data_IF_749868657352
#
_entry.id   IF_749868657352
#
_cell.length_a   1.000
_cell.length_b   1.000
_cell.length_c   1.000
_cell.angle_alpha   90.00
_cell.angle_beta   90.00
_cell.angle_gamma   90.00
#
_symmetry.space_group_name_H-M   'P 1'
#
loop_
_entity.id
_entity.type
_entity.pdbx_description
1 polymer ?
#
# COMPACT_ATOMS: atom_id res chain seq x y z
N UNK A 1 10.76 -41.18 7.80
CA UNK A 1 9.30 -41.61 7.71
C UNK A 1 9.36 -39.66 6.71
N UNK A 2 8.44 -39.90 6.80
CA UNK A 2 7.81 -38.53 5.39
C UNK A 2 8.21 -37.29 5.64
N UNK A 3 8.57 -36.87 4.15
CA UNK A 3 8.94 -35.62 4.44
C UNK A 3 7.74 -34.35 3.94
N UNK A 4 7.83 -33.44 4.34
CA UNK A 4 7.09 -31.56 3.95
C UNK A 4 8.52 -30.83 3.98
N UNK A 5 9.38 -30.88 3.10
CA UNK A 5 10.09 -29.71 2.13
C UNK A 5 9.14 -28.95 1.00
N UNK A 6 8.53 -28.32 1.26
CA UNK A 6 7.95 -27.36 0.04
C UNK A 6 7.19 -25.68 0.70
N UNK A 7 7.63 -25.15 0.18
CA UNK A 7 8.04 -24.51 -1.20
C UNK A 7 8.79 -23.31 -0.45
N UNK A 8 10.29 -23.71 -0.92
CA UNK A 8 11.46 -22.91 -1.31
C UNK A 8 11.33 -23.03 -2.45
N UNK A 9 10.81 -21.50 -3.15
CA UNK A 9 10.81 -21.22 -4.95
C UNK A 9 11.99 -20.97 -5.50
N UNK A 10 13.56 -21.10 -4.70
CA UNK A 10 14.67 -20.15 -5.54
C UNK A 10 15.29 -21.11 -6.64
N UNK A 11 13.92 -20.85 -7.90
CA UNK A 11 14.44 -21.09 -9.30
C UNK A 11 13.83 -19.91 -10.21
N UNK A 12 14.64 -18.90 -10.49
CA UNK A 12 15.04 -17.73 -11.95
C UNK A 12 16.10 -18.55 -12.74
N UNK A 13 15.54 -19.68 -13.37
CA UNK A 13 15.92 -19.80 -14.45
C UNK A 13 16.26 -18.94 -15.72
N UNK A 14 17.33 -18.27 -15.57
CA UNK A 14 17.93 -17.36 -16.93
C UNK A 14 18.00 -18.02 -18.30
N UNK A 15 16.84 -17.66 -18.95
CA UNK A 15 16.66 -18.50 -20.57
C UNK A 15 16.57 -17.11 -21.18
N UNK A 16 17.98 -16.97 -22.54
CA UNK A 16 17.75 -15.57 -23.48
C UNK A 16 16.69 -16.39 -24.04
N UNK A 17 15.62 -15.59 -24.42
CA UNK A 17 14.62 -15.88 -25.37
C UNK A 17 14.55 -14.11 -26.17
N UNK A 18 15.05 -13.78 -27.12
CA UNK A 18 15.22 -12.47 -27.94
C UNK A 18 14.11 -12.58 -29.00
N UNK A 19 12.81 -12.25 -28.72
CA UNK A 19 11.85 -12.36 -30.00
C UNK A 19 11.31 -10.56 -29.56
N UNK A 20 10.90 -9.77 -30.34
CA UNK A 20 10.29 -8.64 -30.13
C UNK A 20 9.33 -8.79 -31.12
N UNK A 21 7.53 -8.53 -30.89
CA UNK A 21 7.20 -8.46 -31.84
C UNK A 21 5.69 -7.51 -30.92
N UNK A 22 5.70 -6.42 -31.63
CA UNK A 22 4.12 -5.48 -31.24
C UNK A 22 3.20 -6.41 -30.56
N UNK A 23 2.64 -5.19 -29.56
CA UNK A 23 0.96 -4.40 -29.58
C UNK A 23 -0.13 -5.13 -28.80
N UNK A 24 -0.15 -4.65 -27.71
CA UNK A 24 -1.45 -4.94 -26.97
C UNK A 24 -1.13 -4.41 -26.14
N UNK A 25 -1.70 -2.75 -26.04
CA UNK A 25 -1.97 -1.82 -24.78
C UNK A 25 -2.60 -2.30 -23.96
N UNK A 26 -2.94 -3.12 -23.15
CA UNK A 26 -4.16 -3.46 -22.16
C UNK A 26 -4.05 -2.86 -20.92
N UNK A 27 -3.93 -1.75 -20.71
CA UNK A 27 -3.65 -1.05 -19.25
C UNK A 27 -4.91 -1.54 -18.70
N UNK A 28 -4.84 -2.87 -18.12
CA UNK A 28 -5.26 -3.34 -17.06
C UNK A 28 -5.42 -2.35 -15.71
N UNK A 29 -5.67 -1.29 -15.47
CA UNK A 29 -6.62 -0.81 -14.07
C UNK A 29 -6.54 -1.68 -13.27
N UNK A 30 -5.79 -2.46 -12.31
CA UNK A 30 -6.41 -3.43 -11.49
C UNK A 30 -6.20 -2.40 -10.14
N UNK A 31 -7.69 -1.53 -10.07
CA UNK A 31 -7.65 -0.96 -8.55
C UNK A 31 -7.61 -1.73 -7.61
N UNK A 32 -7.09 -1.41 -6.46
CA UNK A 32 -7.26 -2.01 -5.64
C UNK A 32 -8.59 -2.95 -5.53
N UNK A 33 -8.41 -4.00 -5.07
CA UNK A 33 -10.31 -4.96 -5.17
C UNK A 33 -10.59 -4.67 -3.79
N UNK A 34 -11.60 -4.99 -3.48
CA UNK A 34 -12.64 -5.01 -2.10
C UNK A 34 -12.69 -5.93 -0.77
N UNK A 35 -11.41 -6.86 -1.16
CA UNK A 35 -11.01 -7.82 -0.33
C UNK A 35 -9.63 -6.79 0.74
N UNK A 36 -8.96 -5.70 0.88
CA UNK A 36 -8.36 -5.30 2.08
C UNK A 36 -9.29 -5.50 3.01
N UNK A 37 -10.67 -5.53 3.60
CA UNK A 37 -10.82 -5.55 4.57
C UNK A 37 -10.57 -6.90 5.54
N UNK A 38 -10.24 -7.98 4.50
CA UNK A 38 -10.43 -9.32 4.56
C UNK A 38 -8.98 -9.89 5.01
N UNK A 39 -7.86 -9.43 4.66
CA UNK A 39 -6.85 -9.97 4.73
C UNK A 39 -5.76 -10.16 6.42
N UNK A 40 -5.21 -11.24 6.87
CA UNK A 40 -4.43 -11.18 8.66
C UNK A 40 -3.41 -10.66 7.94
N UNK A 41 -2.72 -9.90 9.34
CA UNK A 41 -1.62 -8.86 9.16
C UNK A 41 -0.31 -9.69 8.12
N UNK A 42 -0.07 -10.87 8.54
CA UNK A 42 0.82 -11.78 7.56
C UNK A 42 0.69 -11.85 6.32
N UNK A 43 -0.73 -11.89 5.46
CA UNK A 43 -1.29 -11.88 4.30
C UNK A 43 -0.68 -10.36 3.56
N UNK A 44 -0.77 -9.50 4.32
CA UNK A 44 -0.42 -7.79 4.08
C UNK A 44 0.91 -7.53 4.20
N UNK A 45 1.86 -8.01 5.25
CA UNK A 45 3.37 -8.73 4.88
C UNK A 45 3.55 -9.11 4.04
N UNK A 46 2.84 -10.03 3.53
CA UNK A 46 3.76 -10.94 2.12
C UNK A 46 3.19 -10.63 0.70
N UNK A 47 1.93 -9.55 0.80
CA UNK A 47 1.69 -9.07 -0.53
C UNK A 47 2.99 -7.61 -0.57
N UNK A 48 2.86 -6.84 0.40
CA UNK A 48 3.55 -5.91 0.32
C UNK A 48 5.31 -6.19 0.22
N UNK A 49 5.87 -7.46 0.88
CA UNK A 49 7.15 -7.91 0.26
C UNK A 49 6.79 -8.07 -1.24
N UNK A 50 6.03 -8.90 -1.58
CA UNK A 50 5.70 -8.95 -2.79
C UNK A 50 5.86 -7.88 -4.33
N UNK A 51 5.01 -6.59 -3.53
CA UNK A 51 4.69 -5.86 -4.72
C UNK A 51 5.95 -4.98 -4.79
N UNK A 52 7.06 -4.99 -3.85
CA UNK A 52 8.25 -4.43 -2.92
C UNK A 52 9.16 -5.19 -4.37
N UNK A 53 9.30 -6.72 -4.56
CA UNK A 53 9.68 -7.76 -5.02
C UNK A 53 9.93 -7.39 -6.34
N UNK A 54 8.73 -7.50 -7.06
CA UNK A 54 8.21 -7.56 -8.45
C UNK A 54 8.11 -5.86 -8.80
N UNK A 55 8.05 -4.73 -8.14
CA UNK A 55 7.67 -3.64 -8.70
C UNK A 55 9.32 -2.85 -8.36
N UNK A 56 10.94 -3.31 -7.72
CA UNK A 56 11.64 -2.92 -7.56
C UNK A 56 12.84 -3.67 -7.84
N UNK A 57 12.37 -5.26 -8.34
CA UNK A 57 13.36 -5.92 -9.51
C UNK A 57 14.35 -6.54 -8.00
N UNK A 58 14.33 -6.75 -6.47
CA UNK A 58 14.98 -6.86 -5.40
C UNK A 58 15.62 -7.82 -5.31
N UNK A 59 16.49 -8.07 -5.44
CA UNK A 59 17.83 -9.36 -4.66
C UNK A 59 17.02 -10.27 -3.77
N UNK A 60 17.49 -11.40 -3.44
CA UNK A 60 16.87 -12.04 -2.46
C UNK A 60 17.57 -11.88 -0.89
N UNK A 61 18.79 -11.09 -0.98
CA UNK A 61 18.89 -10.64 0.46
C UNK A 61 18.30 -9.34 0.58
N UNK A 62 17.77 -8.50 -0.27
CA UNK A 62 17.17 -7.15 -0.03
C UNK A 62 15.59 -7.40 0.09
N UNK A 63 15.10 -8.66 -0.86
CA UNK A 63 13.68 -9.01 -0.03
C UNK A 63 13.86 -9.18 1.65
N UNK A 64 15.20 -10.55 1.65
CA UNK A 64 14.97 -10.76 3.41
C UNK A 64 14.71 -9.51 4.61
N UNK A 65 15.98 -8.29 3.99
CA UNK A 65 16.00 -7.24 4.84
C UNK A 65 14.95 -6.46 4.54
N UNK A 66 13.71 -6.32 3.40
CA UNK A 66 12.39 -5.40 2.94
C UNK A 66 11.58 -6.30 4.06
N UNK A 67 11.57 -7.26 4.32
CA UNK A 67 10.34 -8.70 5.04
C UNK A 67 10.76 -7.99 6.60
N UNK A 68 12.11 -8.12 6.87
CA UNK A 68 12.53 -7.96 8.76
C UNK A 68 11.99 -6.48 9.00
N UNK A 69 12.49 -5.50 7.96
CA UNK A 69 12.22 -3.79 8.39
C UNK A 69 10.30 -3.94 7.96
N UNK A 70 9.10 -4.42 7.47
CA UNK A 70 8.04 -4.27 7.14
C UNK A 70 7.60 -5.17 8.06
N UNK A 71 8.10 -6.53 9.20
CA UNK A 71 7.68 -6.70 10.05
C UNK A 71 7.83 -5.84 11.50
N UNK A 72 8.83 -5.01 11.49
CA UNK A 72 9.34 -4.41 12.69
C UNK A 72 8.30 -3.38 12.79
N UNK A 73 8.30 -2.89 11.50
CA UNK A 73 7.11 -1.76 11.03
C UNK A 73 5.44 -1.87 11.35
N UNK A 74 5.44 -3.01 11.30
CA UNK A 74 3.43 -3.27 11.23
C UNK A 74 3.37 -3.42 12.71
N UNK A 75 4.78 -4.15 13.84
CA UNK A 75 4.45 -5.00 15.23
C UNK A 75 4.74 -3.38 15.96
N UNK A 76 5.27 -2.34 15.44
CA UNK A 76 5.64 -0.99 16.12
C UNK A 76 3.97 -0.17 15.74
N UNK A 77 3.81 0.11 14.64
CA UNK A 77 1.86 0.25 14.02
C UNK A 77 1.54 -0.14 15.11
N UNK A 78 1.07 -1.33 14.68
CA UNK A 78 0.09 -2.19 15.77
C UNK A 78 0.18 -1.76 17.25
N UNK A 79 1.55 -1.81 18.10
CA UNK A 79 1.49 -1.29 19.26
C UNK A 79 0.90 0.17 19.63
N UNK A 80 1.61 1.07 18.98
CA UNK A 80 0.94 2.04 19.07
C UNK A 80 -0.94 2.69 18.61
N UNK A 81 -1.07 1.67 17.44
CA UNK A 81 -2.69 2.09 17.33
C UNK A 81 -3.56 1.47 18.27
N UNK A 82 -3.08 -0.05 18.80
CA UNK A 82 -3.51 -0.52 20.00
C UNK A 82 -3.80 0.84 21.17
N UNK A 83 -2.73 0.89 21.73
CA UNK A 83 -2.20 2.05 22.98
C UNK A 83 -3.32 3.58 22.80
N UNK A 84 -2.90 3.70 21.28
CA UNK A 84 -4.03 4.56 20.72
C UNK A 84 -5.98 4.52 21.01
N UNK A 85 -6.46 2.83 20.88
CA UNK A 85 -7.48 2.66 21.16
C UNK A 85 -7.97 2.45 23.01
N UNK A 86 -6.89 2.00 23.63
CA UNK A 86 -6.98 2.17 24.65
C UNK A 86 -6.75 3.42 25.82
N UNK A 87 -6.03 4.34 24.94
CA UNK A 87 -5.35 6.35 25.17
C UNK A 87 -7.21 6.78 26.39
N UNK A 88 -6.49 7.42 27.38
CA UNK A 88 -7.72 7.85 27.79
C UNK A 88 -8.17 9.50 27.88
N UNK A 89 -7.41 9.87 26.98
CA UNK A 89 -7.03 11.34 26.14
C UNK A 89 -6.83 11.78 25.21
N UNK A 90 -7.68 12.48 24.25
CA UNK A 90 -7.48 12.15 23.00
C UNK A 90 -6.06 13.03 22.37
N UNK A 91 -5.60 13.71 23.51
CA UNK A 91 -4.16 14.42 23.11
C UNK A 91 -3.04 13.18 23.15
N UNK A 92 -3.63 12.03 24.03
CA UNK A 92 -2.81 10.81 24.26
C UNK A 92 -2.77 10.38 22.79
N UNK A 93 -3.99 9.88 22.43
CA UNK A 93 -4.40 8.79 21.15
C UNK A 93 -3.28 9.81 19.78
N UNK A 94 -3.95 11.19 19.51
CA UNK A 94 -3.44 12.02 18.59
C UNK A 94 -1.75 11.72 18.97
N UNK A 95 -0.97 11.61 19.95
CA UNK A 95 0.95 11.48 20.41
C UNK A 95 0.93 9.91 19.56
N UNK A 96 0.23 8.98 19.47
CA UNK A 96 0.40 7.91 19.51
C UNK A 96 0.12 7.48 18.00
N UNK A 97 -0.78 8.21 17.32
CA UNK A 97 -1.04 8.06 16.02
C UNK A 97 -0.27 8.61 15.29
N UNK A 98 0.61 9.90 15.72
CA UNK A 98 1.37 10.22 15.36
C UNK A 98 2.65 9.66 15.36
N UNK A 99 2.80 8.81 16.53
CA UNK A 99 3.93 7.95 16.48
C UNK A 99 4.48 6.88 15.48
N UNK A 100 2.67 5.92 15.17
CA UNK A 100 2.60 5.48 14.31
C UNK A 100 2.66 5.56 12.97
N UNK A 101 2.51 7.17 12.52
CA UNK A 101 2.68 7.64 11.07
C UNK A 101 4.23 8.20 11.26
N UNK A 102 5.10 8.21 12.43
CA UNK A 102 6.55 7.87 11.94
C UNK A 102 7.47 7.38 11.79
N UNK A 103 6.81 6.22 12.45
CA UNK A 103 7.43 4.75 12.21
C UNK A 103 7.22 4.42 11.26
N UNK A 104 6.22 4.60 9.71
CA UNK A 104 5.65 4.69 8.66
C UNK A 104 7.22 5.29 7.92
N UNK A 105 7.51 6.67 8.01
CA UNK A 105 8.40 7.50 7.49
C UNK A 105 9.93 6.38 7.45
N UNK A 106 10.21 6.32 9.17
CA UNK A 106 11.38 5.17 9.08
C UNK A 106 11.74 4.03 8.59
N UNK A 107 10.36 3.36 8.40
CA UNK A 107 10.73 2.02 7.29
C UNK A 107 10.46 2.38 5.77
N UNK A 108 10.69 3.55 5.19
CA UNK A 108 10.48 4.48 4.32
C UNK A 108 11.82 4.62 3.22
N UNK A 109 12.23 5.36 4.91
CA UNK A 109 13.84 5.62 4.57
C UNK A 109 14.60 4.20 4.90
N UNK A 110 14.65 3.46 5.74
CA UNK A 110 15.13 2.44 5.64
C UNK A 110 15.10 1.11 4.05
N UNK A 111 13.87 1.14 4.06
CA UNK A 111 14.14 0.74 2.45
C UNK A 111 14.50 1.31 1.50
N UNK A 112 14.55 2.91 1.84
CA UNK A 112 15.33 3.63 0.92
C UNK A 112 16.54 3.96 0.45
N UNK A 113 17.34 3.04 1.56
CA UNK A 113 19.07 3.29 1.84
C UNK A 113 19.24 1.45 1.37
N UNK A 114 18.53 0.54 1.44
CA UNK A 114 18.64 -0.49 0.92
C UNK A 114 18.51 -0.79 -0.43
N UNK A 115 17.99 0.07 -0.83
CA UNK A 115 18.12 0.52 -2.65
C UNK A 115 18.93 0.68 -3.54
N UNK A 116 19.04 0.54 -4.38
CA UNK A 116 20.31 1.08 -5.58
C UNK A 116 19.57 2.06 -6.11
N UNK A 117 20.22 2.75 -7.31
CA UNK A 117 20.11 4.26 -7.77
C UNK A 117 18.75 3.83 -8.54
N UNK A 118 19.01 2.86 -9.53
CA UNK A 118 17.15 2.70 -10.41
C UNK A 118 16.10 2.67 -9.92
N UNK A 119 16.21 1.62 -8.22
CA UNK A 119 15.49 0.91 -7.35
C UNK A 119 14.41 2.09 -6.79
N UNK A 120 15.93 3.02 -5.92
CA UNK A 120 15.34 4.10 -5.68
C UNK A 120 14.61 5.04 -6.53
N UNK A 121 14.35 5.35 -7.59
CA UNK A 121 13.75 6.24 -8.85
C UNK A 121 12.57 5.60 -9.08
N UNK A 122 12.15 4.50 -8.77
CA UNK A 122 11.02 4.10 -9.01
C UNK A 122 10.19 3.54 -7.25
N UNK A 123 11.12 3.37 -6.60
CA UNK A 123 10.19 3.50 -5.07
C UNK A 123 9.66 5.18 -4.97
N UNK A 124 10.62 6.24 -5.26
CA UNK A 124 10.16 7.58 -5.24
C UNK A 124 9.09 8.01 -6.25
N UNK A 125 8.95 7.16 -7.28
CA UNK A 125 8.04 7.42 -7.79
C UNK A 125 6.75 6.90 -7.50
N UNK A 126 6.39 6.03 -6.38
CA UNK A 126 5.63 5.25 -5.94
C UNK A 126 5.11 5.95 -4.78
N UNK A 127 5.58 6.14 -4.03
CA UNK A 127 5.17 6.98 -3.00
C UNK A 127 5.35 8.11 -3.13
N UNK A 128 5.04 9.43 -4.18
CA UNK A 128 4.50 10.10 -5.25
C UNK A 128 3.55 9.84 -6.02
N UNK A 129 3.43 8.82 -5.81
CA UNK A 129 1.78 8.24 -7.05
C UNK A 129 0.90 7.90 -5.18
N UNK A 130 1.33 7.33 -4.27
CA UNK A 130 0.41 7.05 -2.97
C UNK A 130 -0.01 8.14 -2.37
N UNK A 131 0.81 9.53 -2.66
CA UNK A 131 1.00 10.36 -1.97
C UNK A 131 -0.10 11.17 -2.45
N UNK A 132 0.36 11.50 -4.11
CA UNK A 132 -0.91 12.19 -4.75
C UNK A 132 -2.35 11.44 -4.80
N UNK A 133 -2.59 10.15 -4.20
CA UNK A 133 -3.72 9.20 -4.23
C UNK A 133 -4.66 9.83 -2.86
N UNK A 134 -3.60 9.78 -1.89
CA UNK A 134 -4.20 10.13 -0.44
C UNK A 134 -4.67 11.58 -0.78
N UNK A 135 -4.15 12.43 -1.23
CA UNK A 135 -4.38 13.94 -1.26
C UNK A 135 -5.52 14.11 -2.11
N UNK A 136 -6.06 13.08 -2.98
CA UNK A 136 -7.32 12.86 -3.77
C UNK A 136 -8.50 12.74 -2.43
N UNK A 137 -8.48 11.65 -2.06
CA UNK A 137 -9.34 10.89 -1.31
C UNK A 137 -9.65 11.53 -0.01
N UNK A 138 -8.65 12.41 0.48
CA UNK A 138 -8.85 12.84 1.91
C UNK A 138 -9.66 14.57 1.90
N UNK A 139 -9.72 15.16 0.48
CA UNK A 139 -10.03 16.32 0.79
C UNK A 139 -11.97 15.49 0.51
N UNK A 140 -12.76 14.50 0.46
CA UNK A 140 -13.61 14.16 0.76
C UNK A 140 -14.44 12.78 1.79
N UNK A 141 -13.67 12.94 2.50
CA UNK A 141 -14.41 11.89 4.06
C UNK A 141 -12.72 11.95 4.78
N UNK A 142 -13.43 13.32 5.71
CA UNK A 142 -12.51 12.92 7.02
C UNK A 142 -13.51 12.13 8.37
N UNK A 143 -12.54 11.28 9.12
CA UNK A 143 -13.26 10.84 10.54
C UNK A 143 -13.84 12.10 11.17
N UNK A 144 -15.54 11.41 11.94
CA UNK A 144 -15.99 12.06 12.51
C UNK A 144 -16.78 13.26 11.97
N UNK A 145 -16.72 13.64 10.69
CA UNK A 145 -18.81 14.33 10.57
C UNK A 145 -20.15 13.36 10.89
N UNK A 146 -21.49 13.97 11.11
CA UNK A 146 -22.45 13.17 11.35
C UNK A 146 -22.90 12.66 10.05
N UNK A 147 -23.77 12.12 10.41
CA UNK A 147 -24.37 11.06 8.97
C UNK A 147 -25.13 12.35 8.50
N UNK A 148 -24.86 12.90 6.93
CA UNK A 148 -25.65 13.43 6.34
C UNK A 148 -27.33 13.24 6.43
N UNK A 149 -28.14 14.17 6.91
CA UNK A 149 -29.32 14.08 7.50
C UNK A 149 -30.39 14.07 6.03
N UNK A 150 -31.58 12.96 5.77
CA UNK A 150 -32.36 13.54 5.37
C UNK A 150 -32.51 14.21 3.95
N UNK A 151 -31.95 12.93 2.80
CA UNK A 151 -32.18 12.42 1.61
C UNK A 151 -32.35 14.29 0.15
N UNK A 152 -33.33 14.40 -0.50
CA UNK A 152 -33.82 13.71 -1.19
C UNK A 152 -33.42 12.96 -2.56
N UNK A 153 -34.19 11.91 -3.34
CA UNK A 153 -33.71 10.86 -4.19
C UNK A 153 -33.92 12.00 -5.45
N UNK A 154 -33.63 11.49 -6.52
CA UNK A 154 -34.01 11.78 -8.08
C UNK A 154 -33.46 11.75 -9.13
N UNK A 155 -33.68 10.75 -10.31
CA UNK A 155 -32.51 10.27 -11.26
C UNK A 155 -32.97 11.60 -12.50
N UNK A 156 -31.74 12.38 -12.56
CA UNK A 156 -32.14 13.53 -13.94
C UNK A 156 -30.96 13.27 -15.06
N UNK A 157 -31.23 13.17 -16.10
CA UNK A 157 -30.47 13.55 -17.30
C UNK A 157 -30.67 14.56 -17.70
N UNK A 158 -29.59 14.94 -18.75
CA UNK A 158 -29.88 16.41 -19.45
C UNK A 158 -30.41 16.87 -20.68
N UNK A 159 -30.87 18.25 -21.31
CA UNK A 159 -31.20 19.60 -20.86
C UNK A 159 -32.33 19.94 -20.74
N UNK A 160 -32.99 20.69 -21.74
CA UNK A 160 -32.55 21.70 -22.52
C UNK A 160 -32.69 23.52 -22.14
N UNK A 161 -32.07 24.50 -23.01
CA UNK A 161 -32.12 25.81 -23.92
C UNK A 161 -33.33 26.87 -23.12
N UNK A 162 -32.68 27.94 -23.34
CA UNK A 162 -33.60 29.22 -23.56
C UNK A 162 -34.49 30.30 -22.77
N UNK A 163 -34.47 31.41 -23.34
CA UNK A 163 -35.06 32.96 -23.28
C UNK A 163 -35.89 33.48 -21.71
N UNK A 164 -35.63 34.68 -21.72
CA UNK A 164 -36.54 35.88 -20.89
C UNK A 164 -36.24 35.79 -19.78
#
# INVERSE_FOLDING_TARGET
MKTIGQHFRSLRLVLLGALALTGATLVQAQGWGPDEGRLTPEERLERMVDHLSVRLELTDEQQTEVEKILTQSFDRQKAFLDQAREATSESEARKLIKQSHDVRKETQDQIMDLLDKGQRKEYKKMLKRMEKARGRFGSRGGPGGPPPEGGPGGPGGPPPDDDF
#
